data_IF_308475148768
#
_entry.id   IF_308475148768
#
_cell.length_a   1.000
_cell.length_b   1.000
_cell.length_c   1.000
_cell.angle_alpha   90.00
_cell.angle_beta   90.00
_cell.angle_gamma   90.00
#
_symmetry.space_group_name_H-M   'P 1'
#
loop_
_entity.id
_entity.type
_entity.pdbx_description
1 polymer ?
#
# COMPACT_ATOMS: atom_id res chain seq x y z
N UNK A 1 14.86 43.63 44.63
CA UNK A 1 14.11 42.79 44.27
C UNK A 1 13.30 42.81 42.52
N UNK A 2 13.31 44.17 42.06
CA UNK A 2 12.61 43.83 41.11
C UNK A 2 12.88 42.95 40.01
N UNK A 3 14.38 43.08 39.43
CA UNK A 3 14.90 42.38 38.34
C UNK A 3 15.24 40.84 38.75
N UNK A 4 14.80 40.32 39.47
CA UNK A 4 14.83 38.76 40.00
C UNK A 4 13.24 38.19 39.27
N UNK A 5 12.08 39.12 39.34
CA UNK A 5 10.90 38.72 38.85
C UNK A 5 10.97 38.53 37.79
N UNK A 6 11.38 39.75 37.03
CA UNK A 6 11.41 40.05 35.28
C UNK A 6 12.59 38.69 34.58
N UNK A 7 13.64 38.30 35.12
CA UNK A 7 14.29 37.22 35.33
C UNK A 7 13.48 35.67 34.84
N UNK A 8 12.66 35.64 36.07
CA UNK A 8 12.13 34.49 36.34
C UNK A 8 10.73 34.12 35.35
N UNK A 9 10.04 35.35 35.01
CA UNK A 9 9.31 35.42 34.31
C UNK A 9 9.49 34.76 32.85
N UNK A 10 10.84 35.31 32.25
CA UNK A 10 11.77 34.78 31.13
C UNK A 10 11.48 33.55 31.35
N UNK A 11 12.38 33.24 31.91
CA UNK A 11 12.91 31.24 32.03
C UNK A 11 11.48 30.77 32.28
N UNK A 12 9.98 31.38 32.66
CA UNK A 12 8.79 30.71 32.49
C UNK A 12 8.76 30.29 30.89
N UNK A 13 8.73 31.58 30.18
CA UNK A 13 8.04 31.47 28.48
C UNK A 13 8.97 30.93 28.07
N UNK A 14 10.63 30.13 28.63
CA UNK A 14 10.92 29.27 27.40
C UNK A 14 9.98 27.51 27.75
N UNK A 15 9.46 27.21 28.49
CA UNK A 15 8.82 26.05 28.52
C UNK A 15 7.71 25.39 27.48
N UNK A 16 7.32 26.61 26.58
CA UNK A 16 6.81 26.40 24.92
C UNK A 16 7.26 25.33 24.45
N UNK A 17 6.02 24.29 25.22
CA UNK A 17 5.17 23.28 24.01
C UNK A 17 6.04 22.30 23.39
N UNK A 18 6.93 21.54 23.73
CA UNK A 18 7.66 20.48 23.17
C UNK A 18 6.48 19.35 22.58
N UNK A 19 5.90 19.31 21.55
CA UNK A 19 4.86 18.41 21.45
C UNK A 19 5.90 17.18 21.23
N UNK A 20 5.70 15.79 21.78
CA UNK A 20 6.39 15.02 22.26
C UNK A 20 5.52 13.54 21.46
N UNK A 21 4.77 13.87 20.72
CA UNK A 21 4.53 12.76 20.13
C UNK A 21 5.72 11.84 19.36
N UNK A 22 5.73 10.84 18.99
CA UNK A 22 6.56 9.41 18.73
C UNK A 22 5.52 8.34 18.21
N UNK A 23 6.90 8.20 16.74
CA UNK A 23 5.88 7.24 15.89
C UNK A 23 7.37 5.84 16.25
N UNK A 24 7.22 4.70 16.22
CA UNK A 24 7.55 3.92 16.03
C UNK A 24 7.12 2.71 14.99
N UNK A 25 8.17 1.81 14.05
CA UNK A 25 7.43 0.89 13.47
C UNK A 25 8.37 -0.20 12.63
N UNK A 26 8.32 -0.69 12.29
CA UNK A 26 9.03 -2.16 11.93
C UNK A 26 8.48 -2.79 9.88
N UNK A 27 9.78 -2.73 9.38
CA UNK A 27 9.07 -3.54 8.09
C UNK A 27 8.79 -4.57 8.75
N UNK A 28 7.72 -5.69 8.02
CA UNK A 28 7.53 -7.16 7.98
C UNK A 28 7.84 -7.32 6.73
N UNK A 29 8.98 -8.07 6.23
CA UNK A 29 9.69 -8.36 5.43
C UNK A 29 8.81 -9.84 4.58
N UNK A 30 8.16 -10.05 3.67
CA UNK A 30 8.23 -10.55 2.64
C UNK A 30 8.57 -12.01 2.00
N UNK A 31 10.18 -11.32 1.50
CA UNK A 31 10.88 -11.99 0.51
C UNK A 31 12.61 -11.88 1.44
N UNK A 32 12.45 -12.83 2.32
CA UNK A 32 13.49 -12.64 3.18
C UNK A 32 14.93 -12.83 2.27
N UNK A 33 14.94 -13.09 1.41
CA UNK A 33 15.99 -13.72 0.62
C UNK A 33 16.84 -12.31 0.67
N UNK A 34 15.36 -10.62 0.71
CA UNK A 34 16.29 -9.65 0.54
C UNK A 34 16.56 -8.89 1.87
N UNK A 35 16.76 -9.48 2.55
CA UNK A 35 16.74 -8.88 4.25
C UNK A 35 18.02 -8.18 4.12
N UNK A 36 18.97 -8.68 3.66
CA UNK A 36 20.29 -7.41 3.86
C UNK A 36 20.28 -5.93 3.03
N UNK A 37 19.66 -6.38 1.45
CA UNK A 37 20.29 -5.48 0.99
C UNK A 37 18.95 -4.12 1.41
N UNK A 38 17.91 -4.91 2.04
CA UNK A 38 16.51 -3.94 2.68
C UNK A 38 17.22 -3.31 3.77
N UNK A 39 17.85 -4.13 4.68
CA UNK A 39 18.23 -3.26 5.93
C UNK A 39 19.67 -2.12 5.70
N UNK A 40 20.03 -2.29 4.36
CA UNK A 40 21.34 -1.50 4.15
C UNK A 40 21.08 -0.69 3.63
N UNK A 41 19.73 -0.20 2.64
CA UNK A 41 19.63 0.59 1.87
C UNK A 41 17.98 1.18 2.06
N UNK A 42 17.22 0.95 3.03
CA UNK A 42 15.78 1.23 3.49
C UNK A 42 15.55 2.67 4.24
N UNK A 43 14.92 3.70 3.69
CA UNK A 43 14.73 5.02 4.35
C UNK A 43 13.10 5.12 4.22
N UNK A 44 12.66 5.36 6.06
CA UNK A 44 11.10 5.40 5.77
C UNK A 44 11.23 7.25 5.53
N UNK A 45 10.42 7.56 5.14
CA UNK A 45 10.39 8.81 4.58
C UNK A 45 8.80 9.69 5.22
N UNK A 46 8.81 10.23 6.31
CA UNK A 46 7.47 10.92 6.65
C UNK A 46 7.30 12.11 6.20
N UNK A 47 6.24 12.36 5.97
CA UNK A 47 5.32 13.67 5.68
C UNK A 47 4.05 14.29 6.84
N UNK A 48 4.49 15.26 7.31
CA UNK A 48 3.67 15.78 8.39
C UNK A 48 3.28 17.13 8.04
N UNK A 49 2.22 17.72 7.92
CA UNK A 49 1.63 19.06 6.87
C UNK A 49 2.76 19.84 6.08
N UNK A 50 3.99 20.26 6.34
CA UNK A 50 5.30 20.84 5.81
C UNK A 50 6.47 20.24 5.75
N UNK A 51 6.28 19.73 7.09
CA UNK A 51 7.48 19.09 7.60
C UNK A 51 7.25 17.37 6.56
N UNK A 52 8.51 17.48 6.53
CA UNK A 52 9.47 16.65 5.62
C UNK A 52 10.57 15.49 6.68
N UNK A 53 10.57 14.42 6.74
CA UNK A 53 11.54 13.91 7.48
C UNK A 53 11.82 12.71 7.40
N UNK A 54 13.15 12.06 7.04
CA UNK A 54 13.39 10.74 6.53
C UNK A 54 14.78 9.82 7.88
N UNK A 55 14.09 8.41 7.88
CA UNK A 55 15.10 7.98 8.80
C UNK A 55 15.50 6.66 7.63
N UNK A 56 16.96 6.16 8.24
CA UNK A 56 17.03 5.25 7.83
C UNK A 56 16.42 3.87 8.87
N UNK A 57 16.23 2.52 8.10
CA UNK A 57 15.68 1.49 8.90
C UNK A 57 17.08 0.82 9.76
N UNK A 58 16.71 0.32 11.07
CA UNK A 58 17.69 -0.17 11.50
C UNK A 58 17.99 -1.89 11.41
N UNK A 59 18.85 -2.21 11.64
CA UNK A 59 19.39 -3.89 11.40
C UNK A 59 18.09 -5.02 11.58
N UNK A 60 17.31 -4.81 11.94
CA UNK A 60 16.21 -5.14 12.72
C UNK A 60 14.77 -4.84 12.03
N UNK A 61 14.86 -3.94 10.90
CA UNK A 61 14.26 -3.09 10.33
C UNK A 61 13.09 -2.07 11.19
N UNK A 62 13.66 -1.94 12.45
CA UNK A 62 12.50 -0.71 12.91
C UNK A 62 13.14 0.51 12.62
N UNK A 63 12.00 1.26 12.83
CA UNK A 63 12.43 3.00 12.17
C UNK A 63 11.93 3.80 13.76
N UNK A 64 12.50 5.02 14.21
CA UNK A 64 11.30 5.69 14.88
C UNK A 64 11.71 7.44 14.54
N UNK A 65 10.70 7.87 14.51
CA UNK A 65 10.45 9.23 14.18
C UNK A 65 10.17 9.83 15.76
N UNK A 66 11.02 11.34 16.08
CA UNK A 66 10.61 11.83 17.76
C UNK A 66 9.73 12.95 17.37
N UNK A 67 9.43 13.84 18.29
CA UNK A 67 8.89 15.20 18.25
C UNK A 67 7.59 15.90 17.48
N UNK A 68 6.81 14.59 17.30
CA UNK A 68 6.04 14.83 16.10
C UNK A 68 4.74 15.49 17.09
N UNK A 69 4.45 16.52 16.02
CA UNK A 69 2.99 16.94 16.49
C UNK A 69 1.55 16.35 15.85
N UNK A 70 0.80 16.89 16.43
CA UNK A 70 -0.60 16.53 16.05
C UNK A 70 -0.74 16.59 14.88
N UNK A 71 -0.75 15.85 13.80
CA UNK A 71 -1.00 15.75 12.25
C UNK A 71 -1.56 14.78 12.13
N UNK A 72 -1.98 14.38 10.67
CA UNK A 72 -2.17 13.44 9.47
C UNK A 72 -0.58 13.62 9.14
N UNK A 73 0.01 11.90 9.70
CA UNK A 73 1.43 11.71 8.73
C UNK A 73 1.00 10.51 7.99
N UNK A 74 2.11 10.98 6.80
CA UNK A 74 1.97 10.14 5.45
C UNK A 74 3.42 9.84 5.61
N UNK A 75 3.44 8.12 5.44
CA UNK A 75 4.69 7.32 5.29
C UNK A 75 4.81 6.66 3.75
N UNK A 76 6.36 6.90 3.17
CA UNK A 76 6.67 6.39 2.32
C UNK A 76 7.88 5.72 2.72
N UNK A 77 8.45 4.46 1.60
CA UNK A 77 9.38 3.60 1.90
C UNK A 77 10.37 3.74 0.44
N UNK A 78 11.63 3.86 1.18
CA UNK A 78 12.82 4.17 -0.58
C UNK A 78 13.78 3.56 0.34
N UNK A 79 14.44 3.10 -0.84
CA UNK A 79 13.90 2.78 -2.33
C UNK A 79 13.15 2.07 -2.58
N UNK A 80 12.35 1.93 -3.78
CA UNK A 80 11.41 0.68 -3.87
C UNK A 80 11.91 0.03 -5.28
N UNK A 81 11.76 -0.54 -5.82
CA UNK A 81 12.24 -1.39 -7.26
C UNK A 81 10.95 -1.60 -8.06
N UNK A 82 9.89 -1.43 -7.70
CA UNK A 82 8.55 -1.12 -8.55
C UNK A 82 7.99 0.19 -7.61
N UNK A 83 7.24 0.52 -8.90
CA UNK A 83 5.89 1.64 -7.97
C UNK A 83 5.16 1.04 -7.63
N UNK A 84 4.94 2.25 -6.19
CA UNK A 84 3.34 1.93 -5.33
C UNK A 84 2.96 2.96 -4.75
N UNK A 85 2.08 3.23 -5.11
CA UNK A 85 0.93 4.41 -4.85
C UNK A 85 0.89 3.78 -3.15
N UNK A 86 1.06 2.64 -2.24
CA UNK A 86 0.75 2.62 -0.87
C UNK A 86 1.59 3.69 -0.06
N UNK A 87 0.40 4.90 0.46
CA UNK A 87 0.13 5.65 1.22
C UNK A 87 -0.37 5.61 2.66
N UNK A 88 0.60 5.08 3.65
CA UNK A 88 0.11 5.02 4.57
C UNK A 88 -0.06 6.16 5.51
N UNK A 89 -1.70 6.24 5.87
CA UNK A 89 -2.08 7.23 6.09
C UNK A 89 -2.08 7.15 7.61
N UNK A 90 -1.97 8.45 8.53
CA UNK A 90 -2.23 7.71 10.11
C UNK A 90 -2.17 9.06 10.75
N UNK A 91 -3.42 9.05 11.39
CA UNK A 91 -3.14 10.39 12.76
C UNK A 91 -2.57 10.01 14.00
N UNK A 92 -2.06 11.55 14.38
CA UNK A 92 -1.27 11.29 15.69
C UNK A 92 -1.73 12.38 16.71
N UNK A 93 -2.06 11.22 18.22
CA UNK A 93 -2.69 12.61 19.25
C UNK A 93 -1.49 13.17 19.85
N UNK A 94 -1.78 13.80 20.57
CA UNK A 94 -1.02 15.07 21.27
C UNK A 94 0.03 14.08 22.34
N UNK A 95 1.43 13.60 22.19
CA UNK A 95 2.03 13.05 23.25
C UNK A 95 1.82 11.26 23.13
N UNK A 96 1.12 10.84 21.76
CA UNK A 96 1.02 9.60 21.75
C UNK A 96 1.95 9.01 21.11
N UNK A 97 2.32 7.70 21.70
CA UNK A 97 3.70 6.99 21.16
C UNK A 97 2.76 6.37 20.35
N UNK A 98 3.07 6.04 19.03
CA UNK A 98 2.07 5.46 17.99
C UNK A 98 3.18 3.94 17.57
N UNK A 99 2.43 2.82 17.31
CA UNK A 99 3.48 1.44 17.06
C UNK A 99 2.44 1.31 15.71
N UNK A 100 3.35 0.96 14.74
CA UNK A 100 3.07 -0.08 13.32
C UNK A 100 3.71 -0.34 12.72
N UNK A 101 3.03 -1.59 11.82
CA UNK A 101 3.86 -2.86 11.63
C UNK A 101 3.63 -2.48 9.89
N UNK A 102 4.58 -2.09 9.15
CA UNK A 102 3.93 -1.92 7.64
C UNK A 102 4.90 -3.38 7.40
N UNK A 103 3.57 -3.90 6.35
CA UNK A 103 4.17 -4.64 4.87
C UNK A 103 5.07 -4.62 4.43
N UNK A 104 6.39 -5.35 4.21
CA UNK A 104 7.00 -4.58 3.26
C UNK A 104 7.62 -5.78 2.18
N UNK A 105 7.49 -5.25 0.44
CA UNK A 105 7.91 -6.41 -0.05
C UNK A 105 9.34 -5.48 -1.36
N UNK A 106 10.70 -6.42 -1.01
CA UNK A 106 11.46 -5.21 -1.72
C UNK A 106 11.28 -5.34 -3.37
N UNK A 107 10.79 -6.20 -4.00
CA UNK A 107 10.57 -7.26 -5.12
C UNK A 107 9.02 -7.44 -5.06
N UNK A 108 9.30 -7.25 -6.56
CA UNK A 108 7.28 -7.89 -6.90
C UNK A 108 7.19 -9.18 -7.43
N UNK A 109 6.18 -10.20 -6.14
CA UNK A 109 6.29 -11.11 -6.94
C UNK A 109 5.63 -11.51 -8.09
N UNK A 110 4.76 -10.58 -8.57
CA UNK A 110 4.29 -10.59 -10.03
C UNK A 110 5.19 -10.06 -10.79
N UNK A 111 5.93 -9.49 -10.87
CA UNK A 111 7.05 -9.02 -11.71
C UNK A 111 7.64 -9.83 -12.94
N UNK A 112 7.79 -11.50 -12.49
CA UNK A 112 8.56 -12.39 -13.31
C UNK A 112 7.12 -12.72 -14.40
N UNK A 113 5.62 -12.73 -14.28
CA UNK A 113 4.61 -13.14 -15.29
C UNK A 113 4.66 -11.94 -16.41
N UNK A 114 5.46 -11.91 -17.28
CA UNK A 114 5.19 -11.59 -18.47
C UNK A 114 4.16 -12.08 -19.28
N UNK A 115 3.18 -12.02 -18.88
CA UNK A 115 2.36 -12.19 -20.38
C UNK A 115 1.16 -13.54 -19.45
N UNK A 116 0.20 -13.69 -20.68
CA UNK A 116 -0.61 -14.55 -19.65
C UNK A 116 -0.07 -16.04 -19.85
N UNK A 117 0.57 -16.53 -19.35
CA UNK A 117 1.02 -17.96 -19.27
C UNK A 117 1.40 -18.08 -18.12
N UNK A 118 0.51 -19.44 -17.70
CA UNK A 118 0.83 -19.62 -16.02
C UNK A 118 1.86 -20.49 -15.89
N UNK A 119 2.96 -19.94 -14.90
CA UNK A 119 4.29 -20.25 -14.23
C UNK A 119 3.77 -21.53 -13.75
N UNK A 120 3.14 -22.41 -13.69
CA UNK A 120 3.20 -23.47 -13.07
C UNK A 120 3.05 -24.22 -13.99
N UNK A 121 1.97 -24.54 -15.04
CA UNK A 121 1.28 -25.35 -16.10
C UNK A 121 1.99 -24.77 -17.02
N UNK A 122 2.50 -23.77 -18.03
CA UNK A 122 2.99 -23.05 -18.96
C UNK A 122 1.81 -22.90 -19.68
N UNK A 123 0.78 -23.04 -19.55
CA UNK A 123 -0.58 -23.10 -20.50
C UNK A 123 -1.14 -21.29 -20.41
N UNK A 124 -1.79 -20.97 -20.90
CA UNK A 124 -2.67 -19.77 -21.51
C UNK A 124 -3.78 -20.09 -21.79
N UNK A 125 -4.54 -21.26 -22.15
CA UNK A 125 -5.52 -21.39 -22.22
C UNK A 125 -7.21 -21.74 -20.75
N UNK A 126 -6.12 -22.12 -20.24
CA UNK A 126 -6.55 -21.28 -18.44
C UNK A 126 -6.20 -20.32 -17.74
N UNK A 127 -6.08 -19.91 -18.36
CA UNK A 127 -5.61 -18.25 -17.68
C UNK A 127 -6.43 -17.05 -18.21
N UNK A 128 -7.50 -15.94 -17.04
CA UNK A 128 -7.82 -15.18 -17.24
C UNK A 128 -7.21 -13.75 -16.78
N UNK A 129 -7.72 -12.81 -16.89
CA UNK A 129 -6.93 -11.71 -16.73
C UNK A 129 -7.91 -11.16 -14.62
N UNK A 130 -7.42 -10.69 -13.81
CA UNK A 130 -8.06 -10.28 -12.61
C UNK A 130 -8.11 -9.02 -13.33
N UNK A 131 -9.36 -8.33 -12.74
CA UNK A 131 -9.71 -7.33 -12.83
C UNK A 131 -10.26 -6.67 -11.51
N UNK A 132 -8.94 -5.87 -11.05
CA UNK A 132 -9.55 -5.04 -9.85
C UNK A 132 -10.45 -3.46 -9.73
N UNK A 133 -10.60 -2.98 -8.39
CA UNK A 133 -11.56 -2.45 -8.68
C UNK A 133 -13.49 -2.36 -8.53
N UNK A 134 -14.40 -1.35 -8.50
CA UNK A 134 -15.95 -2.01 -8.35
C UNK A 134 -15.80 -2.35 -10.02
N UNK A 135 -16.40 -3.75 -10.11
CA UNK A 135 -16.81 -4.68 -10.81
C UNK A 135 -19.06 -4.65 -11.20
N UNK A 136 -18.87 -3.94 -12.23
CA UNK A 136 -20.15 -4.27 -12.45
C UNK A 136 -20.38 -4.76 -13.32
N UNK A 137 -21.62 -6.38 -13.26
CA UNK A 137 -21.97 -6.98 -14.24
C UNK A 137 -23.46 -6.49 -14.93
N UNK A 138 -23.12 -6.38 -15.75
CA UNK A 138 -24.69 -4.98 -16.35
C UNK A 138 -25.05 -5.91 -17.21
N UNK A 139 -26.20 -6.66 -17.25
CA UNK A 139 -27.25 -7.24 -18.39
C UNK A 139 -27.71 -6.43 -19.51
N UNK A 140 -27.02 -6.80 -20.54
CA UNK A 140 -27.98 -6.21 -21.83
C UNK A 140 -28.90 -6.82 -22.23
N UNK A 141 -30.33 -6.17 -22.72
CA UNK A 141 -31.21 -7.05 -23.20
C UNK A 141 -31.76 -6.09 -24.28
N UNK A 142 -31.87 -6.26 -25.80
CA UNK A 142 -33.07 -5.71 -26.54
C UNK A 142 -34.41 -5.65 -26.66
N UNK A 143 -35.04 -5.18 -27.25
CA UNK A 143 -36.33 -4.30 -27.04
C UNK A 143 -37.38 -5.76 -27.03
N UNK A 144 -36.94 -7.16 -27.27
CA UNK A 144 -37.37 -8.50 -26.99
C UNK A 144 -37.58 -9.23 -25.82
N UNK A 145 -36.48 -8.22 -24.93
CA UNK A 145 -36.02 -9.03 -23.76
C UNK A 145 -34.96 -10.05 -23.57
N UNK A 146 -34.07 -10.45 -25.23
CA UNK A 146 -33.37 -11.13 -25.09
C UNK A 146 -31.41 -10.95 -24.26
N UNK A 147 -30.83 -11.43 -23.91
CA UNK A 147 -29.94 -11.05 -23.38
C UNK A 147 -28.67 -10.98 -24.95
N UNK A 148 -28.23 -9.47 -25.03
CA UNK A 148 -26.76 -9.18 -25.70
C UNK A 148 -25.36 -8.51 -24.99
N UNK A 149 -25.10 -9.01 -25.21
CA UNK A 149 -23.84 -7.92 -25.25
C UNK A 149 -23.81 -6.74 -25.14
N UNK A 150 -22.28 -5.86 -24.88
CA UNK A 150 -22.48 -4.03 -25.25
C UNK A 150 -22.56 -3.65 -26.26
N UNK A 151 -22.34 -4.38 -27.28
CA UNK A 151 -22.24 -3.97 -28.76
C UNK A 151 -24.28 -4.32 -29.29
N UNK A 152 -24.66 -4.79 -28.37
CA UNK A 152 -26.05 -5.32 -28.98
C UNK A 152 -26.47 -6.81 -29.68
N UNK A 153 -25.15 -7.58 -29.67
CA UNK A 153 -25.08 -8.93 -30.37
C UNK A 153 -26.17 -9.85 -29.47
N UNK A 154 -26.93 -10.60 -29.77
CA UNK A 154 -27.51 -11.66 -29.44
C UNK A 154 -26.71 -12.95 -28.69
N UNK A 155 -26.58 -12.39 -27.11
CA UNK A 155 -25.80 -13.72 -26.51
C UNK A 155 -26.39 -15.17 -26.12
N UNK A 156 -25.55 -16.09 -25.78
CA UNK A 156 -26.31 -17.45 -25.15
C UNK A 156 -26.31 -17.44 -23.70
N UNK A 157 -27.51 -17.77 -22.80
CA UNK A 157 -26.87 -17.97 -21.30
C UNK A 157 -25.56 -18.38 -20.83
N UNK A 158 -24.88 -19.73 -21.64
CA UNK A 158 -23.74 -20.18 -21.52
C UNK A 158 -23.09 -19.23 -21.92
N UNK A 159 -22.61 -18.45 -22.67
CA UNK A 159 -21.72 -17.18 -22.77
C UNK A 159 -21.76 -16.07 -22.06
N UNK A 160 -23.10 -15.53 -21.24
CA UNK A 160 -23.04 -14.75 -20.24
C UNK A 160 -22.72 -15.12 -18.76
N UNK A 161 -22.65 -16.80 -18.73
CA UNK A 161 -22.30 -17.27 -17.09
C UNK A 161 -20.83 -17.41 -17.53
N UNK A 162 -20.02 -17.30 -18.77
CA UNK A 162 -18.39 -17.66 -18.63
C UNK A 162 -17.58 -16.83 -18.17
N UNK A 163 -16.89 -17.64 -17.19
CA UNK A 163 -16.28 -16.59 -16.03
C UNK A 163 -14.83 -16.04 -17.44
N UNK A 164 -15.13 -14.75 -17.76
CA UNK A 164 -13.84 -14.20 -18.25
C UNK A 164 -12.93 -13.49 -17.86
N UNK A 165 -13.00 -13.25 -16.18
CA UNK A 165 -11.88 -12.58 -15.40
C UNK A 165 -11.86 -13.06 -13.96
N UNK A 166 -11.18 -13.24 -13.21
CA UNK A 166 -11.59 -13.17 -11.91
C UNK A 166 -11.57 -11.81 -10.73
N UNK A 167 -12.05 -11.54 -10.02
CA UNK A 167 -12.23 -9.94 -9.10
C UNK A 167 -11.34 -10.50 -8.40
N UNK A 168 -9.93 -8.95 -8.70
CA UNK A 168 -9.00 -9.16 -7.24
C UNK A 168 -9.43 -8.16 -6.12
N UNK A 169 -10.37 -7.31 -6.19
CA UNK A 169 -10.87 -6.75 -5.18
C UNK A 169 -10.51 -5.02 -5.68
N UNK A 170 -10.06 -4.15 -4.44
CA UNK A 170 -9.49 -3.04 -4.47
C UNK A 170 -8.16 -2.42 -4.89
N UNK A 171 -7.52 -2.10 -5.91
CA UNK A 171 -6.42 -1.89 -6.08
C UNK A 171 -5.82 -1.43 -4.85
N UNK A 172 -4.60 -1.99 -3.92
CA UNK A 172 -4.30 -1.35 -2.91
C UNK A 172 -2.84 -1.31 -3.02
N UNK A 173 -1.88 -1.60 -4.63
CA UNK A 173 -1.14 -1.43 -4.74
C UNK A 173 -0.52 -1.50 -6.03
N UNK A 174 0.37 -1.42 -7.02
CA UNK A 174 0.60 -1.15 -8.18
C UNK A 174 1.94 -2.69 -8.50
N UNK A 175 1.65 -3.37 -7.57
CA UNK A 175 2.29 -4.97 -7.70
C UNK A 175 1.71 -6.14 -6.68
N UNK A 176 -0.14 -6.14 -7.66
CA UNK A 176 -0.78 -7.26 -8.08
C UNK A 176 -0.90 -7.84 -9.01
N UNK A 177 -1.30 -9.12 -9.09
CA UNK A 177 -1.18 -9.94 -9.72
C UNK A 177 -2.09 -10.13 -11.19
N UNK A 178 -1.64 -9.63 -12.32
CA UNK A 178 -2.52 -9.84 -13.75
C UNK A 178 -4.08 -10.81 -14.10
N UNK A 179 -3.02 -12.02 -13.41
CA UNK A 179 -3.27 -12.90 -14.34
C UNK A 179 -3.80 -14.36 -13.23
N UNK A 180 -5.15 -14.99 -13.66
CA UNK A 180 -5.30 -16.22 -12.64
C UNK A 180 -5.23 -17.35 -13.45
N UNK A 181 -4.74 -18.25 -13.02
CA UNK A 181 -4.62 -19.73 -13.48
C UNK A 181 -6.01 -20.64 -13.14
N UNK A 182 -6.92 -20.62 -14.00
CA UNK A 182 -8.10 -21.37 -13.49
C UNK A 182 -7.55 -22.87 -12.96
N UNK A 183 -6.85 -23.72 -13.65
CA UNK A 183 -5.90 -24.91 -13.72
C UNK A 183 -5.61 -24.94 -12.34
N UNK A 184 -4.37 -24.19 -12.03
CA UNK A 184 -3.85 -24.32 -11.04
C UNK A 184 -4.11 -23.62 -9.48
N UNK A 185 -5.62 -22.64 -9.52
CA UNK A 185 -5.46 -21.96 -8.84
C UNK A 185 -4.99 -20.78 -8.10
N UNK A 186 -4.14 -20.15 -9.20
CA UNK A 186 -2.87 -19.16 -8.73
C UNK A 186 -3.08 -18.14 -9.41
N UNK A 187 -2.52 -16.73 -8.30
CA UNK A 187 -2.25 -15.73 -9.14
C UNK A 187 -1.14 -14.99 -9.14
N UNK A 188 -0.81 -14.86 -10.24
CA UNK A 188 0.27 -13.83 -10.82
C UNK A 188 0.24 -13.12 -12.03
#
# INVERSE_FOLDING_TARGET
>A
MRINILLFLLFMSLIGFSQNGKLTGKLILKDVENYKSVSENTFVILKAGKRIDSVKVNHDLSFVFNNLGTDTLRIFISPRTYLTNIIYNLCLKENEIKHIEIPYASVCPYSEGKGNICPVCKKNDKVIPIVYGFTMKIKYRDKNGNLTDKNGKIISKEEDEKVTSKQGGCVITDCQPNWFCQLDNIDF
#
